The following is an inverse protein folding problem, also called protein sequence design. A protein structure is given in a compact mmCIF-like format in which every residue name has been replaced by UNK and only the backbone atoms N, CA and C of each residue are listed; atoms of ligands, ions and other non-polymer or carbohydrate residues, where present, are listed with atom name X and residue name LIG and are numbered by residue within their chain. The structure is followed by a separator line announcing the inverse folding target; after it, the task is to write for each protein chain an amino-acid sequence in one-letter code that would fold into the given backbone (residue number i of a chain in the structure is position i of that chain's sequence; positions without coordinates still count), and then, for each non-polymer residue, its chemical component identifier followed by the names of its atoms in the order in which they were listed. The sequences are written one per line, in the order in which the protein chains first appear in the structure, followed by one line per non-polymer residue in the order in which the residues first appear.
data_IF_957984680705
#
_entry.id   IF_957984680705
#
_cell.length_a   1.000
_cell.length_b   1.000
_cell.length_c   1.000
_cell.angle_alpha   90.00
_cell.angle_beta   90.00
_cell.angle_gamma   90.00
#
_symmetry.space_group_name_H-M   'P 1'
#
loop_
_entity.id
_entity.type
_entity.pdbx_description
1 polymer ?
#
# COMPACT_ATOMS: atom_id res chain seq x y z
N UNK A 1 -4.51 -36.29 46.04
CA UNK A 1 -3.98 -34.73 45.84
C UNK A 1 -3.26 -35.09 44.16
N UNK A 2 -4.22 -34.62 43.26
CA UNK A 2 -3.65 -34.18 42.00
C UNK A 2 -2.74 -33.14 42.28
N UNK A 3 -1.38 -33.87 41.37
CA UNK A 3 -0.56 -32.36 41.19
C UNK A 3 -0.83 -32.23 39.81
N UNK A 4 -1.51 -30.94 39.68
CA UNK A 4 -1.83 -30.14 38.57
C UNK A 4 -0.89 -29.57 38.17
N UNK A 5 -0.03 -29.92 37.01
CA UNK A 5 0.91 -29.29 36.45
C UNK A 5 0.26 -27.77 36.06
N UNK A 6 0.85 -26.46 36.61
CA UNK A 6 -0.02 -25.60 36.50
C UNK A 6 0.41 -24.60 34.83
N UNK A 7 -0.51 -24.33 33.93
CA UNK A 7 -0.36 -24.33 32.46
C UNK A 7 1.03 -23.87 32.01
N UNK A 8 1.78 -23.93 31.38
CA UNK A 8 3.62 -23.70 30.88
C UNK A 8 2.93 -22.83 29.79
N UNK A 9 3.55 -21.89 29.87
CA UNK A 9 3.86 -20.91 28.68
C UNK A 9 4.76 -21.61 27.17
N UNK A 10 4.06 -22.12 26.28
CA UNK A 10 5.01 -22.78 25.30
C UNK A 10 5.42 -21.76 24.39
N UNK A 11 4.55 -20.77 23.88
CA UNK A 11 5.25 -19.92 22.70
C UNK A 11 4.27 -18.60 23.08
N UNK A 12 4.95 -17.31 22.82
CA UNK A 12 4.40 -16.38 23.10
C UNK A 12 4.80 -15.48 21.86
N UNK A 13 4.09 -14.77 20.76
CA UNK A 13 4.39 -13.93 19.75
C UNK A 13 5.26 -12.69 19.76
N UNK A 14 5.90 -12.33 18.90
CA UNK A 14 6.67 -11.22 18.88
C UNK A 14 5.27 -9.85 19.55
N UNK A 15 5.93 -9.02 20.13
CA UNK A 15 5.53 -8.02 20.26
C UNK A 15 5.35 -7.04 18.92
N UNK A 16 4.12 -6.12 18.90
CA UNK A 16 3.78 -5.84 17.39
C UNK A 16 5.01 -4.87 16.80
N UNK A 17 6.13 -4.02 17.81
CA UNK A 17 6.98 -3.74 16.95
C UNK A 17 7.85 -4.40 16.36
N UNK A 18 7.86 -5.33 17.12
CA UNK A 18 9.19 -6.83 16.97
C UNK A 18 8.91 -7.31 15.41
N UNK A 19 7.29 -7.64 15.32
CA UNK A 19 6.69 -7.80 14.10
C UNK A 19 7.06 -7.11 12.94
N UNK A 20 6.62 -5.60 13.22
CA UNK A 20 6.74 -4.85 12.49
C UNK A 20 8.25 -4.92 11.19
N UNK A 21 9.35 -5.01 13.16
CA UNK A 21 10.78 -5.08 12.27
C UNK A 21 10.93 -6.22 11.45
N UNK A 22 10.64 -7.54 11.87
CA UNK A 22 10.80 -9.18 11.29
C UNK A 22 9.76 -9.02 9.66
N UNK A 23 8.74 -8.28 9.62
CA UNK A 23 8.19 -8.46 8.25
C UNK A 23 7.72 -7.00 7.03
N UNK A 24 8.21 -5.79 7.99
CA UNK A 24 8.45 -4.71 7.37
C UNK A 24 10.03 -4.03 6.61
N UNK A 25 10.63 -4.23 7.34
CA UNK A 25 12.05 -3.74 6.98
C UNK A 25 12.57 -4.51 5.79
N UNK A 26 13.20 -4.04 4.92
CA UNK A 26 13.50 -4.21 3.69
C UNK A 26 14.92 -3.62 3.17
N UNK A 27 15.92 -3.95 2.36
CA UNK A 27 17.00 -3.08 1.70
C UNK A 27 16.66 -1.47 1.57
N UNK A 28 15.76 -1.11 1.04
CA UNK A 28 15.33 0.00 1.09
C UNK A 28 15.04 1.05 2.23
N UNK A 29 14.52 0.82 3.30
CA UNK A 29 14.26 1.17 4.51
C UNK A 29 15.89 1.59 5.16
N UNK A 30 15.32 3.84 5.05
CA UNK A 30 16.58 4.08 5.32
C UNK A 30 16.52 4.99 6.94
N UNK A 31 15.24 4.64 7.45
CA UNK A 31 14.98 5.36 8.91
C UNK A 31 13.68 4.56 9.70
N UNK A 32 14.02 4.46 11.06
CA UNK A 32 13.52 3.77 11.75
C UNK A 32 13.21 5.07 12.95
N UNK A 33 11.54 5.50 12.98
CA UNK A 33 11.69 6.61 14.02
C UNK A 33 10.99 6.00 15.45
N UNK A 34 11.38 6.36 15.86
CA UNK A 34 10.61 5.69 17.68
C UNK A 34 10.06 6.83 18.45
N UNK A 35 9.48 7.09 19.02
CA UNK A 35 8.94 8.34 19.98
C UNK A 35 8.94 7.44 21.53
N UNK A 36 8.78 6.29 21.55
CA UNK A 36 8.86 5.65 23.11
C UNK A 36 10.14 4.81 23.52
N UNK A 37 10.82 5.31 24.29
CA UNK A 37 12.52 4.90 24.83
C UNK A 37 12.52 3.17 25.57
N UNK A 38 11.29 2.64 25.94
CA UNK A 38 11.42 1.12 26.01
C UNK A 38 11.36 0.45 24.48
N UNK A 39 10.40 1.32 23.62
CA UNK A 39 9.95 0.58 22.51
C UNK A 39 11.43 0.23 21.79
N UNK A 40 11.84 1.73 21.93
CA UNK A 40 13.53 2.00 20.87
C UNK A 40 14.72 1.26 21.66
N UNK A 41 14.51 0.52 22.54
CA UNK A 41 15.49 -0.04 23.77
C UNK A 41 14.79 -2.22 22.95
N UNK A 42 14.10 -2.45 23.17
CA UNK A 42 13.53 -3.46 22.71
C UNK A 42 13.77 -3.43 20.96
N UNK A 43 13.38 -2.78 20.24
CA UNK A 43 14.19 -2.40 18.72
C UNK A 43 15.58 -2.97 17.95
N UNK A 44 16.00 -1.83 19.34
CA UNK A 44 17.81 -1.95 19.12
C UNK A 44 18.41 -2.88 19.26
N UNK A 45 17.86 -4.20 20.47
CA UNK A 45 17.94 -5.18 20.92
C UNK A 45 18.29 -6.14 19.63
N UNK A 46 16.46 -6.24 18.71
CA UNK A 46 16.13 -7.35 18.00
C UNK A 46 17.40 -6.68 16.95
N UNK A 47 17.66 -5.63 16.59
CA UNK A 47 18.54 -5.08 15.19
C UNK A 47 19.30 -5.70 15.33
N UNK A 48 20.14 -5.24 16.90
CA UNK A 48 21.20 -5.65 16.73
C UNK A 48 21.82 -7.32 16.91
N UNK A 49 20.71 -8.28 17.27
CA UNK A 49 20.61 -9.35 16.95
C UNK A 49 20.85 -10.29 15.57
N UNK A 50 19.20 -9.51 15.11
CA UNK A 50 18.84 -10.30 13.75
C UNK A 50 19.03 -9.71 12.79
N UNK A 51 19.45 -8.07 12.53
CA UNK A 51 19.71 -6.85 11.40
C UNK A 51 20.30 -6.09 11.80
N UNK A 52 21.66 -6.39 11.86
CA UNK A 52 22.73 -5.48 12.50
C UNK A 52 23.13 -4.31 11.64
N UNK A 53 22.38 -4.70 10.21
CA UNK A 53 22.62 -3.35 9.08
C UNK A 53 21.78 -2.56 9.26
N UNK A 54 20.67 -2.48 10.42
CA UNK A 54 19.71 -1.30 9.92
C UNK A 54 20.13 -0.82 11.46
N UNK A 55 20.81 -1.45 12.25
CA UNK A 55 20.90 -0.33 13.56
C UNK A 55 21.07 1.02 13.17
N UNK A 56 22.03 1.57 12.23
CA UNK A 56 22.14 2.56 11.99
C UNK A 56 20.97 3.83 11.47
N UNK A 57 19.63 2.56 11.02
CA UNK A 57 18.94 3.43 10.86
C UNK A 57 17.91 3.76 11.46
N UNK A 58 17.71 3.17 13.34
CA UNK A 58 17.03 3.51 14.24
C UNK A 58 17.60 4.80 15.07
N UNK A 59 16.19 5.53 15.16
CA UNK A 59 16.51 6.84 15.80
C UNK A 59 15.04 7.33 16.58
N UNK A 60 16.02 8.18 17.61
CA UNK A 60 14.86 8.26 18.71
C UNK A 60 14.24 9.83 18.14
N UNK A 61 13.00 9.69 18.11
CA UNK A 61 12.41 10.82 18.61
C UNK A 61 12.15 11.81 19.85
N UNK A 62 12.06 12.56 20.00
CA UNK A 62 12.01 13.35 21.94
C UNK A 62 9.99 13.32 21.73
N UNK A 63 10.07 13.62 22.85
CA UNK A 63 8.41 13.32 22.98
C UNK A 63 7.75 14.63 22.83
N UNK A 64 8.34 15.72 22.25
CA UNK A 64 7.96 16.97 21.80
C UNK A 64 7.49 16.69 20.13
N UNK A 65 8.07 15.77 19.32
CA UNK A 65 8.09 15.85 18.15
C UNK A 65 7.14 14.31 17.90
N UNK A 66 5.68 15.11 17.62
CA UNK A 66 4.62 13.79 17.63
C UNK A 66 4.72 13.20 15.97
N UNK A 67 5.24 12.16 15.88
CA UNK A 67 5.54 11.68 14.48
C UNK A 67 4.42 11.48 13.74
N UNK A 68 3.26 11.17 14.09
CA UNK A 68 2.06 11.15 13.55
C UNK A 68 1.58 12.66 13.24
N UNK A 69 1.55 13.74 13.90
CA UNK A 69 1.41 14.65 13.02
C UNK A 69 2.42 15.21 12.07
N UNK A 70 3.64 15.00 12.31
CA UNK A 70 4.95 15.25 11.48
C UNK A 70 4.62 15.13 10.25
N UNK A 71 4.22 13.42 9.92
CA UNK A 71 3.90 12.24 8.62
C UNK A 71 2.40 12.72 8.76
N UNK A 72 1.69 13.33 9.24
CA UNK A 72 0.13 13.23 8.76
C UNK A 72 -0.40 12.23 8.39
N UNK A 73 -0.26 11.27 9.42
CA UNK A 73 -0.49 9.91 9.36
C UNK A 73 -2.01 9.72 9.81
N UNK A 74 -2.33 10.71 11.01
CA UNK A 74 -4.20 10.74 10.62
C UNK A 74 -5.00 10.94 9.57
N UNK A 75 -4.32 12.13 9.15
CA UNK A 75 -4.76 12.11 7.69
C UNK A 75 -4.86 11.48 6.78
N UNK A 76 -3.80 10.67 6.52
CA UNK A 76 -3.55 9.60 5.26
C UNK A 76 -4.27 8.45 5.72
N UNK A 77 -4.60 7.82 7.34
CA UNK A 77 -5.75 7.55 7.28
C UNK A 77 -7.06 7.58 7.53
N UNK A 78 -7.34 8.75 6.98
CA UNK A 78 -8.71 9.06 6.93
C UNK A 78 -9.09 9.15 5.75
N UNK A 79 -8.23 9.50 5.01
CA UNK A 79 -8.36 9.51 3.62
C UNK A 79 -8.18 8.08 2.86
N UNK A 80 -7.22 7.44 3.49
CA UNK A 80 -7.61 6.07 3.43
C UNK A 80 -9.07 5.35 3.62
N UNK A 81 -10.18 6.20 4.53
CA UNK A 81 -11.01 5.39 4.07
C UNK A 81 -12.08 5.97 3.42
N UNK A 82 -12.24 7.16 2.57
CA UNK A 82 -12.62 7.74 1.47
C UNK A 82 -13.08 6.76 0.48
N UNK A 83 -14.04 7.20 0.02
CA UNK A 83 -14.86 6.27 -1.59
C UNK A 83 -13.29 6.56 -2.62
N UNK A 84 -13.39 7.96 -2.30
CA UNK A 84 -12.99 8.51 -3.81
C UNK A 84 -10.91 9.31 -3.20
N UNK A 85 -10.03 9.02 -4.44
CA UNK A 85 -8.68 8.83 -3.79
C UNK A 85 -8.27 10.01 -4.86
N UNK A 86 -8.08 11.19 -4.60
CA UNK A 86 -7.32 12.32 -5.54
C UNK A 86 -6.27 11.73 -5.83
N UNK A 87 -6.28 12.17 -7.57
CA UNK A 87 -4.66 12.08 -8.06
C UNK A 87 -4.13 13.68 -8.38
N UNK A 88 -2.75 13.51 -8.47
CA UNK A 88 -1.96 14.75 -8.92
C UNK A 88 -2.07 15.39 -10.23
N UNK A 89 -2.45 14.53 -10.81
CA UNK A 89 -3.54 15.42 -12.24
C UNK A 89 -4.56 16.21 -12.38
N UNK A 90 -5.06 15.61 -11.36
CA UNK A 90 -6.75 16.24 -10.73
C UNK A 90 -7.79 15.25 -11.11
N UNK A 91 -7.09 14.13 -11.27
CA UNK A 91 -7.81 13.40 -11.49
C UNK A 91 -8.70 12.71 -10.57
N UNK A 92 -9.25 10.90 -10.60
CA UNK A 92 -9.28 10.48 -8.60
C UNK A 92 -9.96 9.19 -9.25
N UNK A 93 -9.65 8.45 -8.28
CA UNK A 93 -10.38 6.43 -8.25
C UNK A 93 -11.51 6.68 -7.25
N UNK A 94 -12.17 6.22 -8.09
CA UNK A 94 -13.77 5.56 -7.01
C UNK A 94 -13.49 4.24 -6.85
N UNK A 95 -13.45 3.68 -5.61
CA UNK A 95 -12.66 2.48 -5.30
C UNK A 95 -14.17 2.01 -4.10
N UNK A 96 -15.05 1.01 -4.86
CA UNK A 96 -16.18 0.37 -4.06
C UNK A 96 -15.95 -0.88 -4.01
N UNK A 97 -16.30 -1.51 -2.64
CA UNK A 97 -15.95 -2.82 -2.49
C UNK A 97 -17.96 -3.38 -2.35
N UNK A 98 -17.98 -4.77 -3.03
CA UNK A 98 -18.93 -5.24 -2.99
C UNK A 98 -18.42 -6.03 -2.51
N UNK A 99 -20.07 -7.31 -1.89
CA UNK A 99 -19.78 -8.37 -1.49
C UNK A 99 -19.07 -9.25 -2.02
N UNK A 100 -18.89 -9.39 -3.39
CA UNK A 100 -18.15 -10.27 -4.77
C UNK A 100 -16.64 -9.86 -5.05
N UNK A 101 -16.46 -8.61 -4.83
CA UNK A 101 -15.49 -7.86 -5.81
C UNK A 101 -15.25 -6.38 -5.34
N UNK A 102 -13.99 -5.92 -5.49
CA UNK A 102 -13.80 -4.48 -5.57
C UNK A 102 -13.62 -4.29 -6.72
N UNK A 103 -14.24 -2.83 -6.78
CA UNK A 103 -14.52 -2.31 -8.48
C UNK A 103 -13.72 -0.74 -7.97
N UNK A 104 -12.89 -0.75 -9.17
CA UNK A 104 -12.20 0.73 -9.03
C UNK A 104 -12.39 1.16 -10.39
N UNK A 105 -13.22 2.50 -10.46
CA UNK A 105 -12.63 3.38 -11.53
C UNK A 105 -11.96 4.51 -11.77
N UNK A 106 -11.71 4.51 -12.93
CA UNK A 106 -10.48 6.00 -12.82
C UNK A 106 -11.22 6.86 -13.60
N UNK A 107 -11.28 8.64 -13.37
CA UNK A 107 -12.07 9.80 -13.84
C UNK A 107 -10.89 10.53 -14.06
N UNK A 108 -10.49 11.44 -14.96
CA UNK A 108 -10.05 12.79 -15.61
C UNK A 108 -10.18 13.71 -14.52
N UNK A 109 -11.83 13.95 -13.97
CA UNK A 109 -11.83 14.92 -12.92
C UNK A 109 -12.04 16.08 -13.29
N UNK A 110 -11.88 16.48 -14.80
CA UNK A 110 -12.23 17.82 -15.00
C UNK A 110 -12.50 17.70 -16.73
N UNK A 111 -13.62 18.65 -17.37
CA UNK A 111 -13.32 18.44 -18.78
C UNK A 111 -12.41 18.80 -19.48
N UNK A 112 -12.46 17.92 -20.12
CA UNK A 112 -11.04 17.98 -21.37
C UNK A 112 -11.34 18.11 -22.76
N UNK A 113 -11.09 19.29 -23.25
CA UNK A 113 -11.67 18.84 -24.97
C UNK A 113 -10.03 18.74 -25.73
N UNK A 114 -10.06 18.52 -27.19
CA UNK A 114 -9.23 18.52 -28.19
C UNK A 114 -7.97 17.64 -28.09
N UNK A 115 -7.07 18.23 -28.00
CA UNK A 115 -5.73 17.29 -28.98
C UNK A 115 -4.79 17.20 -27.59
N UNK A 116 -5.25 17.67 -26.57
CA UNK A 116 -4.80 17.28 -25.38
C UNK A 116 -5.66 15.76 -24.39
N UNK A 117 -6.65 15.38 -24.95
CA UNK A 117 -7.17 14.65 -24.61
C UNK A 117 -6.64 13.72 -24.05
N UNK A 118 -5.76 12.95 -25.29
CA UNK A 118 -5.20 11.37 -25.25
C UNK A 118 -4.20 11.79 -24.18
N UNK A 119 -3.46 12.40 -24.35
CA UNK A 119 -2.44 12.58 -22.94
C UNK A 119 -2.77 12.83 -21.68
N UNK A 120 -3.92 13.44 -21.49
CA UNK A 120 -4.61 13.72 -20.23
C UNK A 120 -4.96 12.40 -19.78
N UNK A 121 -5.61 11.79 -20.46
CA UNK A 121 -5.85 10.02 -20.20
C UNK A 121 -4.78 9.68 -19.75
N UNK A 122 -3.97 9.39 -20.63
CA UNK A 122 -2.84 8.68 -20.44
C UNK A 122 -1.70 9.22 -19.38
N UNK A 123 -2.14 10.02 -18.65
CA UNK A 123 -1.06 10.98 -17.79
C UNK A 123 -2.08 10.31 -16.44
N UNK A 124 -3.56 10.15 -16.61
CA UNK A 124 -4.51 10.42 -15.20
C UNK A 124 -3.96 8.43 -15.27
N UNK A 125 -4.23 7.89 -16.07
CA UNK A 125 -3.80 6.17 -15.94
C UNK A 125 -2.58 5.76 -15.68
N UNK A 126 -1.82 6.44 -15.74
CA UNK A 126 -0.40 6.29 -15.11
C UNK A 126 -0.56 6.04 -13.68
N UNK A 127 -0.90 7.58 -13.22
CA UNK A 127 -1.19 7.90 -11.93
C UNK A 127 -2.03 7.17 -11.03
N UNK A 128 -3.09 6.49 -11.52
CA UNK A 128 -3.80 5.94 -11.50
C UNK A 128 -3.48 4.02 -11.43
N UNK A 129 -2.50 3.88 -12.04
CA UNK A 129 -1.90 2.46 -12.06
C UNK A 129 -0.77 2.63 -11.15
N UNK A 130 -0.09 3.78 -10.52
CA UNK A 130 0.57 3.99 -9.73
C UNK A 130 0.15 4.07 -8.22
N UNK A 131 -0.74 4.42 -8.02
CA UNK A 131 -1.81 4.78 -6.83
C UNK A 131 -2.47 3.40 -6.28
N UNK A 132 -2.91 2.81 -7.48
CA UNK A 132 -3.61 1.48 -6.99
C UNK A 132 -2.90 0.32 -5.86
N UNK A 133 -1.89 -0.16 -6.46
CA UNK A 133 -0.78 -0.79 -5.86
C UNK A 133 -1.37 -0.56 -4.13
N UNK A 134 -0.86 1.13 -3.92
CA UNK A 134 -0.61 1.75 -2.70
C UNK A 134 -2.07 1.33 -2.05
N UNK A 135 -3.62 1.48 -2.34
CA UNK A 135 -4.68 1.68 -2.17
C UNK A 135 -5.20 0.05 -1.34
N UNK A 136 -4.65 -0.33 -2.64
CA UNK A 136 -5.22 -1.77 -2.49
C UNK A 136 -4.48 -2.51 -1.01
N UNK A 137 -3.10 -2.07 -0.81
CA UNK A 137 -2.20 -2.53 0.44
C UNK A 137 -2.92 -1.41 1.04
N UNK A 138 -3.14 -0.40 1.84
CA UNK A 138 -3.69 0.58 2.58
C UNK A 138 -4.94 0.03 3.56
N UNK A 139 -5.94 -0.37 2.42
CA UNK A 139 -7.39 -0.64 2.84
C UNK A 139 -7.40 -2.01 2.95
N UNK A 140 -6.09 -2.47 2.86
CA UNK A 140 -6.01 -4.32 2.94
C UNK A 140 -7.28 -4.92 2.00
N UNK A 141 -7.55 -4.29 0.75
CA UNK A 141 -8.49 -5.07 -0.18
C UNK A 141 -7.82 -6.55 -0.64
N UNK A 142 -8.76 -7.21 -0.89
CA UNK A 142 -8.27 -8.80 -1.64
C UNK A 142 -9.41 -9.47 -1.86
N UNK A 143 -9.11 -10.21 -2.57
CA UNK A 143 -10.48 -11.12 -3.58
C UNK A 143 -10.44 -10.87 -4.91
N UNK A 144 -11.32 -10.82 -5.75
CA UNK A 144 -11.19 -10.40 -6.93
C UNK A 144 -11.46 -8.68 -6.94
N UNK A 145 -10.94 -8.29 -8.33
CA UNK A 145 -10.73 -6.34 -8.23
C UNK A 145 -10.96 -6.40 -9.50
N UNK A 146 -11.47 -5.66 -9.63
CA UNK A 146 -12.08 -5.26 -11.13
C UNK A 146 -11.15 -3.53 -11.50
N UNK A 147 -10.48 -3.31 -12.55
CA UNK A 147 -10.14 -1.98 -12.59
C UNK A 147 -10.67 -1.36 -14.36
N UNK A 148 -11.33 -0.12 -13.63
CA UNK A 148 -11.85 0.17 -15.03
C UNK A 148 -10.71 1.71 -15.45
N UNK A 149 -10.01 1.68 -16.68
CA UNK A 149 -8.96 2.52 -16.86
C UNK A 149 -9.67 3.67 -17.77
N UNK A 150 -9.50 4.67 -18.14
CA UNK A 150 -10.12 5.60 -19.24
C UNK A 150 -9.53 4.96 -20.59
N UNK A 151 -10.68 4.81 -21.31
CA UNK A 151 -9.90 4.51 -22.62
C UNK A 151 -9.04 5.22 -23.28
N UNK A 152 -8.20 4.30 -23.76
CA UNK A 152 -7.13 4.75 -24.59
C UNK A 152 -6.83 4.45 -25.75
N UNK A 153 -6.39 5.29 -27.16
CA UNK A 153 -6.59 4.87 -28.45
C UNK A 153 -5.20 3.89 -28.72
N UNK A 154 -3.65 4.88 -27.88
CA UNK A 154 -2.56 4.29 -28.14
C UNK A 154 -2.21 2.51 -27.87
N UNK A 155 -2.03 2.02 -28.46
CA UNK A 155 -1.55 0.42 -27.77
C UNK A 155 -0.24 0.32 -27.03
N UNK A 156 0.51 1.45 -27.26
CA UNK A 156 1.93 1.78 -26.45
C UNK A 156 1.78 2.28 -24.88
N UNK A 157 0.68 3.30 -24.76
CA UNK A 157 0.39 3.40 -23.71
C UNK A 157 -0.59 2.78 -22.55
N UNK A 158 -1.74 2.28 -23.36
CA UNK A 158 -2.12 0.87 -22.45
C UNK A 158 -0.92 -0.06 -21.95
N UNK A 159 -0.14 -0.69 -22.70
CA UNK A 159 0.99 -1.10 -22.55
C UNK A 159 2.24 -0.31 -21.19
N UNK A 160 2.15 0.99 -21.27
CA UNK A 160 2.75 1.35 -20.76
C UNK A 160 1.84 1.46 -18.91
N UNK A 161 0.79 1.56 -19.01
CA UNK A 161 0.13 1.48 -17.99
C UNK A 161 -0.26 0.30 -17.23
N UNK A 162 -0.15 -0.52 -17.95
CA UNK A 162 -0.23 -1.78 -17.31
C UNK A 162 1.12 -2.26 -16.77
N UNK A 163 2.23 -1.91 -17.52
CA UNK A 163 3.78 -2.27 -16.58
C UNK A 163 3.85 -1.34 -15.39
N UNK A 164 3.60 -0.09 -15.62
CA UNK A 164 3.11 0.41 -14.14
C UNK A 164 2.14 0.02 -13.03
N UNK A 165 1.46 -0.20 -12.97
CA UNK A 165 0.47 -1.58 -12.44
C UNK A 165 1.33 -2.63 -11.69
N UNK A 166 1.75 -3.63 -12.91
CA UNK A 166 2.54 -4.35 -12.95
C UNK A 166 3.31 -4.70 -12.11
N UNK A 167 4.74 -3.18 -11.95
CA UNK A 167 5.16 -3.13 -11.12
C UNK A 167 4.91 -2.81 -9.38
N UNK A 168 4.08 -2.19 -9.58
CA UNK A 168 3.46 -1.52 -8.34
C UNK A 168 2.90 -2.74 -7.70
N UNK A 169 2.52 -3.56 -8.09
CA UNK A 169 1.75 -5.14 -7.51
C UNK A 169 2.69 -5.84 -7.09
N UNK A 170 3.99 -6.08 -7.99
CA UNK A 170 5.10 -7.09 -7.48
C UNK A 170 5.90 -6.58 -6.50
N UNK A 171 5.89 -5.19 -6.33
CA UNK A 171 5.72 -4.95 -4.48
C UNK A 171 5.20 -5.22 -3.32
N UNK A 172 3.54 -5.93 -3.71
CA UNK A 172 3.35 -5.89 -2.79
C UNK A 172 3.73 -7.73 -1.95
N UNK A 173 3.14 -7.90 -0.75
CA UNK A 173 4.07 -8.97 0.01
C UNK A 173 3.21 -10.16 -0.39
N UNK A 174 2.07 -9.68 -0.46
CA UNK A 174 0.90 -10.74 -0.88
C UNK A 174 0.48 -11.24 -2.60
N UNK A 175 0.52 -12.54 -3.00
CA UNK A 175 0.35 -12.70 -3.85
C UNK A 175 -0.60 -12.54 -4.84
N UNK A 176 -0.72 -12.19 -5.94
CA UNK A 176 -1.81 -11.26 -6.85
C UNK A 176 -1.36 -11.89 -7.69
N UNK A 177 -2.35 -11.62 -8.83
CA UNK A 177 -2.38 -11.80 -10.18
C UNK A 177 -2.80 -11.14 -11.16
N UNK A 178 -2.75 -10.86 -12.25
CA UNK A 178 -2.85 -9.82 -12.92
C UNK A 178 -2.98 -10.39 -14.47
N UNK A 179 -4.16 -10.00 -15.13
CA UNK A 179 -4.62 -10.33 -16.66
C UNK A 179 -4.49 -9.21 -17.30
N UNK A 180 -4.50 -9.56 -18.55
CA UNK A 180 -4.18 -8.08 -19.30
C UNK A 180 -5.27 -7.65 -19.56
N UNK A 181 -5.55 -6.26 -20.19
CA UNK A 181 -6.52 -5.66 -20.36
C UNK A 181 -7.43 -6.34 -21.36
N UNK A 182 -8.67 -6.61 -20.71
CA UNK A 182 -9.97 -7.34 -21.55
C UNK A 182 -10.43 -6.13 -22.87
N UNK A 183 -11.58 -6.99 -23.97
CA UNK A 183 -11.77 -6.18 -25.08
C UNK A 183 -12.85 -5.41 -24.39
N UNK A 184 -13.04 -4.99 -23.16
CA UNK A 184 -13.65 -4.05 -22.79
C UNK A 184 -12.89 -2.85 -22.15
N UNK A 185 -11.58 -2.96 -21.95
CA UNK A 185 -10.78 -1.80 -21.68
C UNK A 185 -10.83 -2.30 -20.26
N UNK A 186 -11.30 -3.28 -19.25
CA UNK A 186 -10.93 -3.77 -18.02
C UNK A 186 -9.92 -4.55 -17.48
N UNK A 187 -9.21 -4.24 -16.61
CA UNK A 187 -8.03 -4.90 -15.82
C UNK A 187 -8.81 -5.94 -14.62
N UNK A 188 -8.40 -7.13 -14.97
CA UNK A 188 -9.28 -8.13 -14.12
C UNK A 188 -7.89 -8.55 -13.25
N UNK A 189 -7.71 -8.53 -11.64
CA UNK A 189 -6.91 -8.69 -10.98
C UNK A 189 -7.65 -9.93 -9.69
N UNK A 190 -6.86 -10.42 -9.15
CA UNK A 190 -6.84 -11.25 -7.71
C UNK A 190 -5.95 -11.37 -7.03
N UNK A 191 -5.94 -10.65 -5.56
CA UNK A 191 -5.16 -10.57 -4.44
C UNK A 191 -5.37 -11.36 -3.70
N UNK A 192 -4.64 -12.25 -2.59
CA UNK A 192 -4.80 -12.99 -1.95
C UNK A 192 -5.14 -12.44 -0.76
N UNK A 193 -6.46 -12.88 0.11
CA UNK A 193 -7.32 -11.85 1.56
C UNK A 193 -6.52 -12.37 2.64
#
# INVERSE_FOLDING_TARGET
AGTGESPRLIYEDLPLPLRVMRDVINSETSSILVDDKPTMDIIGRFLADFIPEKLSCLRFCGQDDVLFDRYQIDDQIEAALNRQVALKSGGYLIIDQTEAMTTIDVNTGGFVSGKDLEDTVYRTNLEASAAIPRQLRLRNLGGIIIIDFIDMIDEEHKRQVLRVLEKGISADRVKCNLTQLSELGLVEMTRKR
#
